data_IF_437641507651
#
_entry.id   IF_437641507651
#
_cell.length_a   1.000
_cell.length_b   1.000
_cell.length_c   1.000
_cell.angle_alpha   90.00
_cell.angle_beta   90.00
_cell.angle_gamma   90.00
#
_symmetry.space_group_name_H-M   'P 1'
#
loop_
_entity.id
_entity.type
_entity.pdbx_description
1 polymer ?
#
# COMPACT_ATOMS: atom_id res chain seq x y z
N UNK A 1 -5.95 -13.33 -2.97
CA UNK A 1 -4.60 -13.40 -3.31
C UNK A 1 -3.29 -13.95 -1.69
N UNK A 2 -2.85 -14.24 -2.40
CA UNK A 2 -1.54 -14.74 -1.40
C UNK A 2 -0.27 -14.17 -1.25
N UNK A 3 -0.06 -13.70 -2.22
CA UNK A 3 0.86 -12.55 -2.30
C UNK A 3 0.97 -11.24 -1.59
N UNK A 4 1.56 -10.60 -0.69
CA UNK A 4 1.53 -9.39 -0.33
C UNK A 4 2.52 -8.47 -1.38
N UNK A 5 2.09 -7.02 -1.02
CA UNK A 5 3.24 -6.15 -1.62
C UNK A 5 4.39 -6.29 -0.75
N UNK A 6 5.46 -5.93 -1.51
CA UNK A 6 7.19 -6.27 -0.76
C UNK A 6 7.38 -4.50 -0.34
N UNK A 7 7.68 -3.73 0.61
CA UNK A 7 7.92 -2.85 0.73
C UNK A 7 9.59 -2.83 0.25
N UNK A 8 9.85 -1.80 -0.79
CA UNK A 8 11.52 -1.44 -0.91
C UNK A 8 12.03 -0.80 -0.09
N UNK A 9 11.18 0.56 -0.30
CA UNK A 9 11.95 1.58 0.77
C UNK A 9 10.67 2.33 1.40
N UNK A 10 10.82 2.83 2.68
CA UNK A 10 10.09 3.75 2.98
C UNK A 10 11.25 5.29 3.57
N UNK A 11 11.14 6.39 2.83
CA UNK A 11 12.33 7.17 3.12
C UNK A 11 11.17 8.43 4.06
N UNK A 12 11.72 9.37 4.65
CA UNK A 12 11.55 10.28 4.92
C UNK A 12 11.49 11.30 4.08
N UNK A 13 11.00 12.11 3.79
CA UNK A 13 11.17 13.69 2.47
C UNK A 13 11.11 14.87 2.83
N UNK A 14 9.98 14.83 4.77
CA UNK A 14 9.71 15.40 4.80
C UNK A 14 9.40 15.44 6.20
N UNK A 15 9.54 15.99 7.58
CA UNK A 15 8.76 16.01 8.76
C UNK A 15 7.24 16.03 9.01
N UNK A 16 6.33 15.74 7.25
CA UNK A 16 5.14 15.61 7.21
C UNK A 16 4.92 14.67 6.12
N UNK A 17 6.20 14.17 5.40
CA UNK A 17 5.91 13.36 4.52
C UNK A 17 7.00 12.45 4.28
N UNK A 18 6.38 11.27 3.94
CA UNK A 18 7.16 9.61 3.75
C UNK A 18 7.17 9.09 2.20
N UNK A 19 8.12 8.99 1.53
CA UNK A 19 7.82 8.27 -0.04
C UNK A 19 7.97 6.81 0.74
N UNK A 20 7.16 6.05 0.21
CA UNK A 20 7.16 4.23 0.09
C UNK A 20 7.35 4.19 -1.13
N UNK A 21 7.61 2.57 -1.65
CA UNK A 21 8.14 2.27 -2.82
C UNK A 21 7.86 1.02 -2.35
N UNK A 22 6.81 0.29 -3.16
CA UNK A 22 6.80 -1.05 -3.08
C UNK A 22 7.19 -2.38 -4.11
N UNK A 23 7.30 -3.14 -4.40
CA UNK A 23 6.77 -4.28 -5.85
C UNK A 23 5.29 -4.90 -5.64
N UNK A 24 5.18 -4.80 -6.69
CA UNK A 24 3.66 -5.80 -6.83
C UNK A 24 3.41 -6.71 -6.43
N UNK A 25 2.84 -8.05 -6.42
CA UNK A 25 2.43 -9.10 -5.77
C UNK A 25 2.92 -10.17 -7.06
N UNK A 26 3.55 -11.08 -7.00
CA UNK A 26 3.52 -12.17 -8.29
C UNK A 26 2.01 -12.19 -8.75
N UNK A 27 1.93 -12.25 -10.55
CA UNK A 27 0.62 -12.53 -10.82
C UNK A 27 0.02 -13.62 -10.47
N UNK A 28 0.70 -14.65 -10.61
CA UNK A 28 0.52 -15.64 -10.25
C UNK A 28 -0.27 -15.99 -8.90
N UNK A 29 0.08 -15.01 -8.10
CA UNK A 29 -0.63 -15.09 -6.46
C UNK A 29 -2.14 -13.88 -6.75
N UNK A 30 -2.18 -13.65 -7.87
CA UNK A 30 -3.50 -12.33 -7.61
C UNK A 30 -4.66 -13.54 -8.24
N UNK A 31 -5.80 -13.66 -7.55
CA UNK A 31 -6.58 -14.42 -8.28
C UNK A 31 -8.29 -13.08 -9.23
N UNK A 32 -7.49 -13.19 -10.22
CA UNK A 32 -8.05 -12.14 -10.91
C UNK A 32 -7.70 -11.06 -10.99
N UNK A 33 -8.70 -10.13 -11.55
CA UNK A 33 -8.17 -8.81 -12.06
C UNK A 33 -7.58 -8.04 -10.95
N UNK A 34 -6.57 -7.27 -11.16
CA UNK A 34 -5.86 -6.29 -10.33
C UNK A 34 -6.75 -4.80 -10.33
N UNK A 35 -7.37 -4.92 -8.97
CA UNK A 35 -7.93 -3.80 -8.51
C UNK A 35 -7.65 -2.65 -8.25
N UNK A 36 -6.03 -2.59 -7.65
CA UNK A 36 -5.52 -1.70 -7.21
C UNK A 36 -4.74 -2.29 -5.66
N UNK A 37 -4.23 -0.95 -4.91
CA UNK A 37 -3.30 -1.00 -3.69
C UNK A 37 -4.26 -0.33 -2.68
N UNK A 38 -4.39 -1.55 -1.33
CA UNK A 38 -4.77 -0.68 -0.09
C UNK A 38 -3.87 -0.31 0.60
N UNK A 39 -3.59 0.88 1.46
CA UNK A 39 -2.13 1.56 2.12
C UNK A 39 -3.05 1.49 3.24
N UNK A 40 -2.85 1.14 4.21
CA UNK A 40 -3.12 0.95 6.25
C UNK A 40 -1.99 1.91 6.72
N UNK A 41 -1.97 3.03 7.70
CA UNK A 41 -1.38 3.84 8.35
C UNK A 41 -1.71 4.58 9.88
N UNK A 42 -1.21 4.58 10.45
CA UNK A 42 -1.41 5.44 11.75
C UNK A 42 0.12 6.06 12.49
N UNK A 43 0.11 7.27 13.00
CA UNK A 43 1.00 7.45 13.79
C UNK A 43 1.46 6.46 14.98
N UNK A 44 2.58 6.38 15.13
CA UNK A 44 3.19 5.28 16.16
C UNK A 44 2.89 5.61 17.77
N UNK A 45 2.51 6.55 18.16
CA UNK A 45 1.66 7.31 19.60
C UNK A 45 0.48 7.15 19.58
N UNK A 46 -0.88 6.21 18.36
CA UNK A 46 -1.92 6.00 18.39
C UNK A 46 -2.28 4.64 18.18
N UNK A 47 -3.35 4.64 18.74
CA UNK A 47 -3.76 2.75 18.57
C UNK A 47 -3.89 2.48 17.07
N UNK A 48 -4.47 1.10 17.05
CA UNK A 48 -5.15 0.66 15.77
C UNK A 48 -6.72 1.50 15.30
N UNK A 49 -7.28 1.83 16.25
CA UNK A 49 -8.56 2.77 16.42
C UNK A 49 -8.38 4.06 15.36
N UNK A 50 -6.78 4.57 15.07
CA UNK A 50 -6.61 5.74 14.26
C UNK A 50 -5.85 5.05 12.74
N UNK A 51 -6.37 3.67 12.47
CA UNK A 51 -5.68 3.95 10.73
C UNK A 51 -6.46 4.47 10.26
N UNK A 52 -5.57 4.83 9.47
CA UNK A 52 -6.35 5.57 8.18
C UNK A 52 -6.11 4.79 6.78
N UNK A 53 -7.06 4.56 5.87
CA UNK A 53 -6.86 3.67 4.41
C UNK A 53 -7.11 4.33 3.20
N UNK A 54 -5.90 4.06 2.77
CA UNK A 54 -5.99 5.06 0.88
C UNK A 54 -6.24 4.15 0.12
N UNK A 55 -7.07 4.07 -0.75
CA UNK A 55 -6.80 3.29 -2.08
C UNK A 55 -6.44 3.77 -3.04
N UNK A 56 -5.25 3.17 -3.64
CA UNK A 56 -5.53 3.34 -4.84
C UNK A 56 -5.70 2.62 -6.21
N UNK A 57 -6.38 2.99 -6.91
CA UNK A 57 -7.00 2.26 -8.20
C UNK A 57 -6.52 2.28 -9.24
N UNK A 58 -6.30 1.21 -9.73
CA UNK A 58 -5.78 0.62 -11.06
C UNK A 58 -6.16 1.42 -12.33
N UNK A 59 -5.93 2.05 -13.05
CA UNK A 59 -6.81 2.91 -14.06
C UNK A 59 -6.73 2.07 -15.07
N UNK A 60 -6.02 0.98 -15.38
CA UNK A 60 -5.97 0.00 -16.92
C UNK A 60 -7.20 -0.70 -16.62
N UNK A 61 -8.60 -0.46 -15.97
CA UNK A 61 -9.37 -0.91 -16.50
C UNK A 61 -10.17 0.55 -17.57
N UNK A 62 -10.14 0.80 -18.38
CA UNK A 62 -11.29 1.47 -19.72
C UNK A 62 -11.47 0.71 -20.45
#
# INVERSE_FOLDING_TARGET
PVGKPTIITAQNVSATAILITWKPPPLDTMNGEFLGYRISYRPRTKNNDYIKEIYIRNRKTE
#
